data_IF_933655041632
#
_entry.id   IF_933655041632
#
_cell.length_a   1.000
_cell.length_b   1.000
_cell.length_c   1.000
_cell.angle_alpha   90.00
_cell.angle_beta   90.00
_cell.angle_gamma   90.00
#
_symmetry.space_group_name_H-M   'P 1'
#
loop_
_entity.id
_entity.type
_entity.pdbx_description
1 polymer ?
#
# COMPACT_ATOMS: atom_id res chain seq x y z
N UNK A 1 8.16 5.90 10.83
CA UNK A 1 9.14 4.63 11.90
C UNK A 1 10.45 3.98 11.41
N UNK A 2 10.30 3.13 10.19
CA UNK A 2 11.88 2.18 10.11
C UNK A 2 12.87 3.30 9.69
N UNK A 3 12.95 4.37 8.77
CA UNK A 3 14.12 5.40 8.78
C UNK A 3 14.38 6.30 9.45
N UNK A 4 13.55 6.52 10.68
CA UNK A 4 13.96 7.45 12.20
C UNK A 4 14.85 6.45 12.65
N UNK A 5 14.56 5.11 13.19
CA UNK A 5 15.17 3.97 13.45
C UNK A 5 16.53 4.21 12.88
N UNK A 6 16.80 4.09 11.80
CA UNK A 6 18.12 3.72 11.17
C UNK A 6 18.65 4.97 11.52
N UNK A 7 18.30 6.28 10.98
CA UNK A 7 18.94 7.27 11.67
C UNK A 7 19.20 7.83 12.78
N UNK A 8 18.99 6.79 13.62
CA UNK A 8 19.03 7.09 15.58
C UNK A 8 20.51 6.03 15.53
N UNK A 9 20.16 5.15 14.57
CA UNK A 9 21.62 4.43 14.71
C UNK A 9 22.36 4.54 14.01
N UNK A 10 22.33 5.55 13.26
CA UNK A 10 23.54 6.21 12.41
C UNK A 10 23.70 7.22 13.01
N UNK A 11 23.35 7.85 13.80
CA UNK A 11 23.63 8.76 14.44
C UNK A 11 23.99 8.92 15.83
N UNK A 12 24.79 7.33 16.62
CA UNK A 12 24.74 6.50 17.21
C UNK A 12 24.20 7.21 18.46
N UNK A 13 23.12 7.25 18.75
CA UNK A 13 22.36 7.21 19.94
C UNK A 13 21.84 6.21 20.56
N UNK A 14 21.50 5.06 19.48
CA UNK A 14 21.25 3.54 20.45
C UNK A 14 21.92 2.82 19.05
N UNK A 15 22.19 1.17 19.77
CA UNK A 15 22.71 0.44 18.83
C UNK A 15 21.74 -0.72 18.00
N UNK A 16 20.24 -0.41 19.22
CA UNK A 16 19.21 -1.17 18.22
C UNK A 16 17.65 -0.26 18.65
N UNK A 17 16.94 -0.94 18.01
CA UNK A 17 15.39 0.25 18.19
C UNK A 17 14.54 -0.48 17.46
N UNK A 18 13.34 -0.06 18.05
CA UNK A 18 11.87 -0.73 16.78
C UNK A 18 11.18 -0.24 16.52
N UNK A 19 10.93 -0.51 15.07
CA UNK A 19 10.09 0.49 14.28
C UNK A 19 8.75 -0.20 13.83
N UNK A 20 7.63 0.17 14.69
CA UNK A 20 6.39 0.22 14.15
C UNK A 20 5.69 0.85 13.37
N UNK A 21 4.40 0.14 13.25
CA UNK A 21 3.36 0.85 12.65
C UNK A 21 2.22 0.31 12.71
N UNK A 22 1.25 1.50 13.14
CA UNK A 22 -0.27 0.60 13.31
C UNK A 22 -1.55 1.41 12.52
N UNK A 23 -2.35 1.25 12.67
CA UNK A 23 -3.81 1.99 11.85
C UNK A 23 -5.19 1.14 12.89
N UNK A 24 -6.13 2.03 13.32
CA UNK A 24 -7.56 1.21 13.15
C UNK A 24 -8.76 2.06 12.79
N UNK A 25 -8.48 2.09 11.41
CA UNK A 25 -9.51 2.95 10.03
C UNK A 25 -11.18 2.80 10.74
N UNK A 26 -11.31 1.69 11.58
CA UNK A 26 -12.58 1.41 11.84
C UNK A 26 -13.12 2.07 13.73
N UNK A 27 -11.70 2.70 13.78
CA UNK A 27 -12.37 3.60 15.01
C UNK A 27 -11.41 4.88 15.23
N UNK A 28 -11.12 5.35 14.35
CA UNK A 28 -10.29 6.99 14.18
C UNK A 28 -11.27 7.72 13.00
N UNK A 29 -11.68 8.53 13.93
CA UNK A 29 -12.92 9.48 13.22
C UNK A 29 -11.42 10.25 12.31
N UNK A 30 -11.84 10.33 11.06
CA UNK A 30 -11.08 11.05 9.87
C UNK A 30 -11.42 12.41 9.63
N UNK A 31 -12.72 12.99 10.18
CA UNK A 31 -12.93 13.94 9.77
C UNK A 31 -12.74 14.97 10.27
N UNK A 32 -12.05 15.36 11.13
CA UNK A 32 -11.55 16.36 12.16
C UNK A 32 -10.02 16.88 11.36
N UNK A 33 -9.61 17.93 10.62
CA UNK A 33 -8.19 18.13 10.16
C UNK A 33 -7.76 19.10 11.10
N UNK A 34 -8.27 19.29 12.25
CA UNK A 34 -7.74 20.25 13.05
C UNK A 34 -7.90 22.03 12.90
N UNK A 35 -6.95 23.10 13.93
CA UNK A 35 -7.60 24.38 13.52
C UNK A 35 -6.56 24.54 12.29
N UNK A 36 -7.39 24.95 10.93
CA UNK A 36 -7.15 25.32 9.88
C UNK A 36 -6.91 27.15 10.00
N UNK A 37 -6.09 27.37 9.50
CA UNK A 37 -5.63 29.33 9.23
C UNK A 37 -7.04 30.06 8.36
N UNK A 38 -7.59 30.74 8.63
CA UNK A 38 -8.42 31.59 7.66
C UNK A 38 -7.74 31.84 6.24
N UNK A 39 -6.80 32.35 6.47
CA UNK A 39 -6.19 32.91 5.16
C UNK A 39 -5.57 31.28 4.11
N UNK A 40 -6.19 29.98 4.71
CA UNK A 40 -5.86 28.71 3.73
C UNK A 40 -6.30 28.95 2.11
N UNK A 41 -7.26 30.09 2.13
CA UNK A 41 -7.53 30.32 0.71
C UNK A 41 -6.98 31.02 -0.26
N UNK A 42 -5.91 31.73 0.47
CA UNK A 42 -4.58 33.02 -0.26
C UNK A 42 -3.65 32.38 -0.82
N UNK A 43 -3.68 31.04 -0.46
CA UNK A 43 -2.53 29.94 -0.76
C UNK A 43 -2.71 29.09 -1.68
N UNK A 44 -3.01 28.45 -2.58
CA UNK A 44 -3.24 27.13 -3.25
C UNK A 44 -2.69 26.24 -3.01
N UNK A 45 -1.60 25.94 -2.55
CA UNK A 45 -0.37 24.65 -2.71
C UNK A 45 -1.28 24.33 -1.12
N UNK A 46 -1.44 25.10 -0.32
CA UNK A 46 -2.44 25.02 1.32
C UNK A 46 -3.74 24.33 1.21
N UNK A 47 -4.61 24.81 0.20
CA UNK A 47 -5.76 24.45 -0.26
C UNK A 47 -5.96 23.09 -1.07
N UNK A 48 -4.78 22.92 -1.27
CA UNK A 48 -4.14 21.61 -2.20
C UNK A 48 -4.28 20.24 -1.42
N UNK A 49 -3.71 20.54 0.13
CA UNK A 49 -3.66 19.78 1.45
C UNK A 49 -5.12 19.23 1.40
N UNK A 50 -6.32 19.47 1.46
CA UNK A 50 -7.16 19.62 1.84
C UNK A 50 -8.31 18.87 1.08
N UNK A 51 -7.33 18.74 -0.55
CA UNK A 51 -7.94 17.65 -1.16
C UNK A 51 -8.39 16.58 -1.42
N UNK A 52 -9.45 15.71 -1.27
CA UNK A 52 -9.90 14.12 -0.88
C UNK A 52 -8.66 13.06 -1.24
N UNK A 53 -7.73 12.44 -0.43
CA UNK A 53 -7.28 11.64 -1.62
C UNK A 53 -7.69 10.75 -2.46
N UNK A 54 -8.81 10.05 -2.36
CA UNK A 54 -9.62 10.22 -3.89
C UNK A 54 -9.53 10.81 -4.95
N UNK A 55 -9.68 11.82 -4.91
CA UNK A 55 -9.58 13.13 -5.96
C UNK A 55 -8.26 13.77 -6.41
N UNK A 56 -7.45 13.34 -5.43
CA UNK A 56 -5.50 13.31 -5.71
C UNK A 56 -5.91 12.16 -6.73
N UNK A 57 -6.18 11.27 -6.26
CA UNK A 57 -5.85 10.17 -7.56
C UNK A 57 -6.58 10.59 -8.87
N UNK A 58 -8.40 10.61 -8.74
CA UNK A 58 -8.71 11.48 -10.28
C UNK A 58 -7.60 12.39 -11.10
N UNK A 59 -7.49 12.76 -9.80
CA UNK A 59 -6.71 14.27 -10.31
C UNK A 59 -4.99 13.79 -11.21
N UNK A 60 -4.31 13.16 -10.91
CA UNK A 60 -3.33 12.59 -11.25
C UNK A 60 -3.88 11.74 -12.84
N UNK A 61 -5.35 10.78 -12.29
CA UNK A 61 -5.97 9.77 -13.04
C UNK A 61 -6.50 10.64 -15.11
N UNK A 62 -6.77 11.84 -14.77
CA UNK A 62 -7.43 13.16 -15.61
C UNK A 62 -5.94 13.09 -16.45
N UNK A 63 -5.06 13.15 -16.02
CA UNK A 63 -3.55 14.20 -16.33
C UNK A 63 -2.26 13.31 -17.22
N UNK A 64 -2.54 12.25 -17.11
CA UNK A 64 -1.55 11.02 -17.92
C UNK A 64 -2.01 9.70 -18.43
N UNK A 65 -3.82 9.80 -18.76
CA UNK A 65 -4.16 8.92 -19.62
C UNK A 65 -3.93 6.97 -19.16
N UNK A 66 -3.95 6.64 -18.41
CA UNK A 66 -3.71 5.27 -18.27
C UNK A 66 -5.41 4.73 -17.40
N UNK A 67 -6.06 4.08 -18.82
CA UNK A 67 -7.65 3.68 -18.64
C UNK A 67 -8.04 3.25 -17.53
N UNK A 68 -9.41 3.10 -17.40
CA UNK A 68 -10.25 2.68 -16.11
C UNK A 68 -9.82 1.24 -16.78
N UNK A 69 -9.99 0.71 -17.53
CA UNK A 69 -9.10 -1.31 -18.00
C UNK A 69 -8.12 -1.44 -17.46
N UNK A 70 -7.37 -0.32 -17.10
CA UNK A 70 -5.73 -0.86 -16.39
C UNK A 70 -5.57 -0.52 -15.65
N UNK A 71 -6.60 0.00 -14.94
CA UNK A 71 -6.71 0.25 -13.25
C UNK A 71 -7.41 -1.05 -12.54
N UNK A 72 -8.41 -1.80 -13.70
CA UNK A 72 -9.12 -2.66 -12.77
C UNK A 72 -8.50 -4.20 -13.14
N UNK A 73 -7.64 -3.85 -14.60
CA UNK A 73 -6.62 -5.08 -14.65
C UNK A 73 -5.18 -4.96 -13.66
N UNK A 74 -4.58 -3.61 -13.16
CA UNK A 74 -4.07 -3.54 -11.99
C UNK A 74 -4.63 -4.55 -10.72
N UNK A 75 -6.17 -4.19 -10.31
CA UNK A 75 -6.82 -4.27 -9.03
C UNK A 75 -6.70 -6.16 -8.88
N UNK A 76 -7.25 -6.54 -10.46
CA UNK A 76 -7.55 -8.04 -10.42
C UNK A 76 -5.84 -8.28 -10.50
N UNK A 77 -5.02 -8.10 -11.24
CA UNK A 77 -3.19 -8.56 -10.50
C UNK A 77 -3.22 -8.60 -9.07
N UNK A 78 -3.43 -7.82 -8.79
CA UNK A 78 -3.10 -7.80 -6.88
C UNK A 78 -4.09 -8.69 -6.33
N UNK A 79 -5.45 -9.28 -7.12
CA UNK A 79 -6.03 -10.17 -5.93
C UNK A 79 -5.74 -11.46 -6.53
N UNK A 80 -5.44 -11.74 -7.83
CA UNK A 80 -5.02 -12.93 -7.69
C UNK A 80 -3.62 -13.43 -7.66
N UNK A 81 -2.48 -12.43 -7.34
CA UNK A 81 -1.48 -12.45 -6.62
C UNK A 81 -1.01 -12.79 -5.12
N UNK A 82 -2.53 -12.10 -4.30
CA UNK A 82 -2.91 -12.30 -3.12
C UNK A 82 -3.32 -13.55 -2.77
N UNK A 83 -4.19 -13.88 -3.30
CA UNK A 83 -4.95 -15.33 -3.12
C UNK A 83 -3.84 -16.55 -3.59
N UNK A 84 -3.18 -16.57 -4.87
CA UNK A 84 -1.98 -17.01 -4.51
C UNK A 84 -0.84 -17.22 -3.98
N UNK A 85 -0.74 -16.09 -3.38
CA UNK A 85 0.04 -16.16 -2.08
C UNK A 85 -0.17 -16.69 -0.80
N UNK A 86 -1.55 -16.45 -0.22
CA UNK A 86 -1.74 -16.82 1.23
C UNK A 86 -2.78 -18.36 0.59
N UNK A 87 -2.60 -19.27 -0.44
CA UNK A 87 -2.98 -20.84 -0.76
C UNK A 87 -1.47 -21.45 -0.81
N UNK A 88 -0.26 -20.93 -1.15
CA UNK A 88 1.33 -20.73 -0.81
C UNK A 88 1.19 -21.01 0.52
N UNK A 89 0.90 -20.41 1.69
CA UNK A 89 1.45 -19.95 2.93
C UNK A 89 2.34 -18.57 2.92
N UNK A 90 2.54 -18.16 2.12
CA UNK A 90 3.56 -17.56 1.63
C UNK A 90 3.48 -16.26 3.07
N UNK A 91 2.25 -15.72 3.34
CA UNK A 91 2.46 -15.02 5.21
C UNK A 91 2.40 -15.55 6.13
N UNK A 92 2.84 -16.90 6.25
CA UNK A 92 2.43 -17.74 7.44
C UNK A 92 4.07 -17.36 8.28
N UNK A 93 4.75 -17.23 7.82
CA UNK A 93 6.18 -16.58 8.28
C UNK A 93 6.07 -14.76 9.16
N UNK A 94 5.29 -14.15 8.33
CA UNK A 94 4.98 -13.05 8.71
C UNK A 94 3.54 -12.16 9.65
N UNK A 95 2.55 -12.98 9.44
CA UNK A 95 1.21 -12.91 9.97
C UNK A 95 1.60 -13.68 12.07
N UNK A 96 1.33 -12.94 12.59
CA UNK A 96 1.05 -13.21 13.94
C UNK A 96 -0.42 -13.37 14.15
N UNK A 97 -0.89 -14.48 14.78
CA UNK A 97 -2.43 -14.76 15.16
C UNK A 97 -2.90 -14.11 15.82
N UNK A 98 -3.64 -13.34 15.87
CA UNK A 98 -4.72 -12.46 16.64
C UNK A 98 -5.92 -12.69 17.42
N UNK A 99 -5.32 -13.39 18.57
CA UNK A 99 -7.09 -13.60 19.74
C UNK A 99 -7.79 -12.20 19.97
N UNK A 100 -8.87 -12.27 19.76
CA UNK A 100 -9.62 -10.65 19.61
C UNK A 100 -11.05 -11.60 20.12
N UNK A 101 -12.09 -10.08 20.67
CA UNK A 101 -13.28 -9.83 20.52
C UNK A 101 -14.40 -9.18 19.82
N UNK A 102 -15.14 -9.82 18.66
CA UNK A 102 -16.06 -8.90 18.08
C UNK A 102 -17.38 -9.08 18.30
N UNK A 103 -18.65 -7.89 18.23
CA UNK A 103 -19.81 -8.11 18.83
C UNK A 103 -20.15 -8.10 17.33
N UNK A 104 -21.58 -8.98 17.66
CA UNK A 104 -22.63 -9.24 16.15
C UNK A 104 -23.64 -8.03 16.18
N UNK A 105 -24.30 -7.99 15.53
CA UNK A 105 -26.00 -7.49 15.43
C UNK A 105 -26.91 -6.97 15.71
N UNK A 106 -26.48 -8.16 16.98
CA UNK A 106 -27.07 -7.99 17.86
C UNK A 106 -26.50 -7.86 19.25
N UNK A 107 -25.37 -7.40 19.28
CA UNK A 107 -24.56 -7.13 20.50
C UNK A 107 -23.72 -8.15 21.47
N UNK A 108 -23.70 -9.14 20.49
CA UNK A 108 -23.43 -10.86 21.06
C UNK A 108 -22.07 -10.51 20.86
N UNK A 109 -21.00 -10.99 22.16
CA UNK A 109 -19.79 -10.83 22.08
C UNK A 109 -19.54 -12.13 21.77
N UNK A 110 -18.59 -12.26 20.74
CA UNK A 110 -17.88 -13.57 20.38
C UNK A 110 -15.92 -13.49 20.40
N UNK A 111 -15.70 -14.73 21.20
CA UNK A 111 -13.61 -14.59 20.92
C UNK A 111 -13.76 -15.23 19.35
N UNK A 112 -12.57 -14.82 18.69
CA UNK A 112 -12.28 -15.31 17.48
C UNK A 112 -10.84 -15.10 17.17
N UNK A 113 -9.99 -15.93 16.66
CA UNK A 113 -8.40 -15.28 15.83
C UNK A 113 -8.62 -15.30 14.59
N UNK A 114 -7.56 -14.34 14.43
CA UNK A 114 -7.36 -13.74 12.68
C UNK A 114 -6.14 -14.50 12.55
N UNK A 115 -6.06 -14.84 11.27
CA UNK A 115 -4.46 -15.69 11.13
C UNK A 115 -4.61 -15.31 9.20
N UNK A 116 -5.11 -14.92 8.73
CA UNK A 116 -5.14 -14.78 7.05
C UNK A 116 -5.75 -13.05 6.67
N UNK A 117 -5.18 -12.70 5.83
CA UNK A 117 -6.07 -11.17 5.20
C UNK A 117 -7.52 -11.13 4.85
N UNK A 118 -8.77 -10.78 5.89
CA UNK A 118 -9.67 -10.41 5.29
C UNK A 118 -10.32 -9.68 3.99
N UNK A 119 -9.06 -9.13 3.48
CA UNK A 119 -9.14 -8.14 2.13
C UNK A 119 -9.36 -8.89 0.60
N UNK A 120 -8.74 -10.35 0.93
CA UNK A 120 -8.37 -10.81 -0.43
C UNK A 120 -9.92 -11.72 -0.96
N UNK A 121 -9.90 -11.46 -1.79
CA UNK A 121 -11.33 -12.10 -2.85
C UNK A 121 -10.83 -12.83 -4.32
N UNK A 122 -10.80 -14.01 -3.66
CA UNK A 122 -10.03 -14.70 -5.02
C UNK A 122 -11.00 -14.95 -6.10
N UNK A 123 -12.17 -14.53 -6.02
CA UNK A 123 -13.39 -14.36 -6.67
C UNK A 123 -13.31 -13.21 -7.63
N UNK A 124 -12.60 -12.45 -7.62
CA UNK A 124 -12.48 -10.74 -7.97
C UNK A 124 -12.14 -11.62 -9.98
N UNK A 125 -13.02 -10.67 -10.57
CA UNK A 125 -12.80 -10.87 -11.95
C UNK A 125 -12.80 -9.70 -13.08
N UNK A 126 -12.21 -9.30 -13.94
CA UNK A 126 -13.07 -8.21 -14.95
C UNK A 126 -13.68 -7.65 -15.04
N UNK A 127 -15.19 -8.62 -15.40
CA UNK A 127 -16.49 -8.24 -15.08
C UNK A 127 -17.19 -8.01 -14.16
N UNK A 128 -16.30 -8.03 -12.86
CA UNK A 128 -17.33 -7.71 -11.09
C UNK A 128 -16.44 -6.30 -11.01
N UNK A 129 -15.02 -6.32 -11.85
CA UNK A 129 -14.69 -4.97 -11.14
C UNK A 129 -15.18 -3.70 -11.96
N UNK A 130 -15.18 -4.33 -13.28
CA UNK A 130 -15.93 -3.16 -14.48
C UNK A 130 -17.72 -2.62 -13.96
N UNK A 131 -17.97 -3.42 -13.73
CA UNK A 131 -19.57 -3.17 -12.99
C UNK A 131 -19.62 -2.42 -11.90
N UNK A 132 -18.17 -2.28 -10.98
CA UNK A 132 -17.52 -0.99 -9.90
C UNK A 132 -17.88 0.53 -10.55
N UNK A 133 -18.83 1.14 -9.80
CA UNK A 133 -19.05 2.68 -9.72
C UNK A 133 -17.84 3.52 -9.50
N UNK A 134 -17.62 4.04 -10.23
CA UNK A 134 -16.16 4.80 -9.98
C UNK A 134 -16.76 6.37 -8.33
N UNK A 135 -15.59 5.74 -7.76
CA UNK A 135 -15.97 5.78 -6.58
C UNK A 135 -15.77 7.33 -6.13
N UNK A 136 -15.38 8.23 -6.61
CA UNK A 136 -14.59 10.01 -6.63
C UNK A 136 -14.77 10.72 -7.67
N UNK A 137 -14.85 10.47 -8.74
CA UNK A 137 -14.80 11.16 -9.75
C UNK A 137 -15.30 10.25 -10.95
N UNK A 138 -16.68 11.12 -11.38
CA UNK A 138 -16.78 9.98 -13.04
C UNK A 138 -16.06 9.22 -13.51
N UNK A 139 -15.17 9.81 -14.17
CA UNK A 139 -14.28 9.15 -15.30
C UNK A 139 -12.86 10.03 -14.90
N UNK A 140 -11.71 8.53 -14.37
CA UNK A 140 -10.40 9.08 -14.69
C UNK A 140 -9.60 7.97 -13.95
N UNK A 141 -8.48 7.88 -14.60
CA UNK A 141 -7.29 6.95 -14.06
C UNK A 141 -5.77 6.61 -14.42
N UNK A 142 -4.52 7.15 -13.88
CA UNK A 142 -3.08 7.24 -14.02
C UNK A 142 -1.66 7.22 -12.55
N UNK A 143 -0.86 7.15 -13.08
CA UNK A 143 0.33 7.37 -12.59
C UNK A 143 2.09 7.62 -13.20
N UNK A 144 2.82 8.34 -12.72
CA UNK A 144 4.65 8.64 -12.25
C UNK A 144 5.88 8.10 -11.81
N UNK A 145 7.02 7.90 -11.88
CA UNK A 145 8.36 7.48 -10.57
C UNK A 145 9.83 7.56 -11.46
N UNK A 146 9.95 6.43 -10.64
CA UNK A 146 12.17 6.60 -10.92
C UNK A 146 12.87 5.31 -11.82
N UNK A 147 13.81 4.71 -11.38
CA UNK A 147 14.70 3.91 -12.21
C UNK A 147 14.55 2.21 -11.74
N UNK A 148 15.46 1.19 -12.82
CA UNK A 148 14.10 -0.11 -12.57
C UNK A 148 15.35 -1.44 -12.63
N UNK A 149 16.88 -1.31 -13.26
CA UNK A 149 17.19 -2.84 -13.69
C UNK A 149 17.49 -4.09 -12.55
N UNK A 150 17.77 -2.71 -11.72
CA UNK A 150 19.04 -3.61 -10.84
C UNK A 150 17.92 -4.06 -9.29
N UNK A 151 16.91 -4.21 -9.49
CA UNK A 151 16.06 -4.21 -8.11
C UNK A 151 15.10 -5.70 -8.65
N UNK A 152 14.74 -6.58 -7.64
CA UNK A 152 14.16 -7.72 -7.72
C UNK A 152 13.38 -7.39 -7.53
N UNK A 153 12.78 -6.56 -6.52
CA UNK A 153 11.29 -6.31 -5.75
C UNK A 153 11.00 -5.14 -5.74
N UNK A 154 9.49 -4.84 -6.35
CA UNK A 154 9.20 -3.68 -5.73
C UNK A 154 7.63 -3.42 -5.09
N UNK A 155 7.81 -3.18 -3.66
CA UNK A 155 6.84 -3.54 -2.92
C UNK A 155 6.32 -1.98 -2.82
N UNK A 156 5.51 -1.53 -3.80
CA UNK A 156 4.78 -0.53 -3.94
C UNK A 156 3.23 -0.53 -3.56
N UNK A 157 2.97 0.52 -2.47
CA UNK A 157 1.92 0.32 -1.96
C UNK A 157 0.61 1.10 -2.99
N UNK A 158 -0.80 0.42 -3.15
CA UNK A 158 -1.52 0.47 -3.81
C UNK A 158 -2.45 0.91 -3.08
N UNK A 159 -2.36 2.36 -2.84
CA UNK A 159 -3.61 3.25 -2.54
C UNK A 159 -4.66 3.52 -2.77
N UNK A 160 -4.24 3.38 -4.62
CA UNK A 160 -5.16 3.48 -5.60
C UNK A 160 -5.22 3.16 -6.61
N UNK A 161 -5.43 2.49 -7.31
CA UNK A 161 -4.92 1.71 -8.56
C UNK A 161 -4.39 2.41 -9.72
N UNK A 162 -5.35 3.56 -9.87
CA UNK A 162 -5.01 4.48 -10.72
C UNK A 162 -3.61 4.97 -10.14
N UNK A 163 -2.81 5.49 -9.22
CA UNK A 163 -1.95 5.87 -7.97
C UNK A 163 -1.18 4.68 -8.04
N UNK A 164 -0.81 3.29 -8.46
CA UNK A 164 -0.35 2.27 -8.37
C UNK A 164 0.23 1.94 -10.12
N UNK A 165 -0.32 2.50 -10.97
CA UNK A 165 0.19 2.13 -12.56
C UNK A 165 1.41 3.21 -12.44
N UNK A 166 2.10 3.96 -11.46
CA UNK A 166 3.20 3.89 -10.84
C UNK A 166 4.72 4.52 -11.03
N UNK A 167 5.74 5.06 -10.55
CA UNK A 167 6.59 3.26 -10.46
C UNK A 167 5.67 2.07 -11.30
N UNK A 168 4.94 2.39 -12.64
CA UNK A 168 4.88 0.91 -12.86
C UNK A 168 5.16 1.58 -14.53
N UNK A 169 4.17 2.23 -15.22
CA UNK A 169 4.92 2.57 -16.69
C UNK A 169 5.23 3.64 -16.96
N UNK A 170 5.44 4.35 -16.08
CA UNK A 170 6.34 5.57 -16.69
C UNK A 170 7.96 5.10 -16.72
N UNK A 171 8.02 4.19 -15.97
CA UNK A 171 9.38 4.03 -15.15
C UNK A 171 9.56 2.59 -16.51
N UNK A 172 9.13 1.93 -16.76
CA UNK A 172 8.86 0.83 -17.32
C UNK A 172 9.49 -0.27 -16.72
N UNK A 173 8.73 -0.40 -15.10
CA UNK A 173 9.11 -1.29 -14.07
C UNK A 173 8.19 -2.72 -15.17
N UNK A 174 9.14 -3.87 -14.82
CA UNK A 174 8.62 -5.13 -14.96
C UNK A 174 7.47 -5.56 -14.38
N UNK A 175 6.21 -5.60 -14.80
CA UNK A 175 5.27 -5.80 -13.99
C UNK A 175 5.01 -7.46 -12.95
N UNK A 176 6.08 -8.10 -13.18
CA UNK A 176 5.93 -9.50 -12.42
C UNK A 176 7.06 -9.53 -11.10
N UNK A 177 8.57 -8.26 -11.24
CA UNK A 177 8.64 -7.10 -10.26
C UNK A 177 8.34 -6.80 -9.19
N UNK A 178 6.55 -5.97 -9.66
CA UNK A 178 5.47 -4.99 -8.76
C UNK A 178 4.48 -6.12 -7.90
N UNK A 179 4.89 -5.60 -6.68
CA UNK A 179 3.91 -6.49 -5.75
C UNK A 179 3.38 -7.96 -5.90
N UNK A 180 5.00 -9.27 -6.07
CA UNK A 180 4.84 -10.34 -6.30
C UNK A 180 3.87 -11.44 -5.45
N UNK A 181 3.17 -10.68 -4.49
CA UNK A 181 2.47 -11.23 -3.67
C UNK A 181 0.81 -10.44 -3.71
N UNK A 182 0.62 -9.48 -4.37
CA UNK A 182 -0.31 -8.73 -4.68
C UNK A 182 0.05 -7.60 -3.09
N UNK A 183 -0.49 -6.74 -3.23
CA UNK A 183 -0.84 -5.38 -2.55
C UNK A 183 -1.82 -5.07 -1.78
N UNK A 184 -2.31 -3.18 -1.60
CA UNK A 184 -2.99 -2.74 -0.34
C UNK A 184 -4.29 -2.89 -1.18
N UNK A 185 -4.56 -3.11 -2.70
CA UNK A 185 -6.07 -3.69 -3.18
C UNK A 185 -6.61 -4.91 -2.52
N UNK A 186 -5.82 -5.94 -2.65
CA UNK A 186 -5.74 -7.14 -2.04
C UNK A 186 -5.81 -7.18 -0.22
N UNK A 187 -4.89 -6.80 0.26
CA UNK A 187 -4.23 -6.70 1.58
C UNK A 187 -4.95 -5.76 2.60
N UNK A 188 -5.34 -4.25 1.93
CA UNK A 188 -6.07 -3.44 2.55
C UNK A 188 -4.96 -2.35 2.80
N UNK A 189 -5.01 -1.23 3.00
CA UNK A 189 -4.24 -0.19 3.49
C UNK A 189 -4.24 0.31 5.71
N UNK A 190 -4.19 -0.14 5.99
CA UNK A 190 -4.03 0.59 7.64
C UNK A 190 -3.09 1.20 6.94
N UNK A 191 -2.96 2.58 7.21
CA UNK A 191 -2.38 3.96 6.76
C UNK A 191 -0.84 3.87 7.58
N UNK A 192 -0.85 3.87 8.54
CA UNK A 192 0.40 3.78 9.84
C UNK A 192 0.70 2.47 9.74
N UNK A 193 0.28 1.81 9.65
CA UNK A 193 0.81 -0.17 9.53
C UNK A 193 1.39 0.10 8.09
N UNK A 194 1.03 0.14 6.90
CA UNK A 194 1.22 -0.31 5.76
C UNK A 194 2.74 -0.13 5.29
N UNK A 195 3.38 0.90 5.76
CA UNK A 195 4.74 1.21 5.04
C UNK A 195 6.17 -0.10 6.61
N UNK A 196 5.45 -0.36 7.76
CA UNK A 196 5.94 -1.35 8.11
C UNK A 196 5.54 -2.63 7.61
N UNK A 197 4.47 -3.47 7.38
CA UNK A 197 3.70 -4.44 6.52
C UNK A 197 4.94 -4.62 5.18
N UNK A 198 5.04 -3.72 4.40
CA UNK A 198 5.68 -3.45 2.85
C UNK A 198 7.03 -4.32 3.05
N UNK A 199 7.99 -3.32 4.29
CA UNK A 199 9.37 -3.95 4.81
C UNK A 199 9.38 -5.73 4.90
N UNK A 200 8.03 -5.92 5.91
CA UNK A 200 8.24 -7.17 6.06
C UNK A 200 7.91 -8.25 5.65
N UNK A 201 6.76 -7.90 4.50
CA UNK A 201 6.43 -8.47 3.40
C UNK A 201 7.79 -9.03 2.14
N UNK A 202 8.50 -7.50 1.79
CA UNK A 202 9.60 -7.64 0.64
C UNK A 202 10.59 -8.25 1.44
N UNK A 203 11.11 -8.55 2.44
CA UNK A 203 12.60 -9.05 3.53
C UNK A 203 11.96 -10.79 3.25
N UNK A 204 10.67 -11.17 3.53
CA UNK A 204 10.56 -12.53 3.71
C UNK A 204 10.21 -12.90 2.44
N UNK A 205 10.06 -12.27 1.24
CA UNK A 205 10.00 -12.53 -0.15
C UNK A 205 11.17 -12.49 -0.62
N UNK A 206 12.50 -11.98 -0.67
CA UNK A 206 13.59 -11.88 -0.67
C UNK A 206 14.20 -13.45 -0.47
N UNK A 207 13.93 -13.14 1.17
CA UNK A 207 14.84 -14.78 1.87
C UNK A 207 13.94 -15.46 1.39
N UNK A 208 12.79 -15.78 0.73
CA UNK A 208 12.39 -17.12 -0.01
C UNK A 208 12.64 -17.53 -1.39
N UNK A 209 13.24 -16.43 -2.00
CA UNK A 209 14.24 -16.67 -3.30
C UNK A 209 15.85 -16.45 -3.26
N UNK A 210 16.19 -16.50 -1.93
CA UNK A 210 17.44 -17.16 -1.36
C UNK A 210 18.85 -16.56 -1.83
N UNK A 211 18.84 -15.42 -3.04
CA UNK A 211 19.43 -15.23 -3.65
C UNK A 211 20.11 -13.82 -3.30
N UNK A 212 21.25 -13.27 -3.69
CA UNK A 212 21.42 -11.54 -3.13
C UNK A 212 20.66 -10.99 -3.87
N UNK A 213 19.91 -10.05 -3.46
CA UNK A 213 19.27 -9.48 -4.15
C UNK A 213 18.34 -7.97 -3.78
N UNK A 214 17.74 -6.85 -4.53
CA UNK A 214 17.68 -5.75 -4.04
C UNK A 214 16.07 -5.09 -3.93
N UNK A 215 15.64 -4.98 -3.28
CA UNK A 215 14.48 -4.83 -3.05
C UNK A 215 14.20 -2.99 -2.49
N UNK A 216 12.37 -2.90 -3.32
CA UNK A 216 12.26 -1.15 -2.79
C UNK A 216 10.80 -1.40 -2.62
N UNK A 217 11.01 -0.67 -0.94
CA UNK A 217 9.70 -0.56 -0.54
C UNK A 217 9.57 1.30 -1.13
N UNK A 218 8.03 1.25 -1.84
CA UNK A 218 7.70 2.88 -1.92
C UNK A 218 6.10 3.03 -1.67
N UNK A 219 5.80 4.16 -1.30
CA UNK A 219 4.30 4.66 -1.39
C UNK A 219 4.72 6.30 -1.74
N UNK A 220 3.01 6.66 -1.99
CA UNK A 220 2.46 8.15 -2.26
C UNK A 220 2.29 8.23 -0.78
N UNK A 221 2.26 10.19 -0.33
CA UNK A 221 2.16 10.37 1.32
C UNK A 221 1.07 11.89 0.67
N UNK A 222 -0.42 11.92 1.22
CA UNK A 222 -1.12 12.66 1.15
C UNK A 222 -0.30 13.97 1.26
N UNK A 223 -1.02 14.82 1.17
CA UNK A 223 -0.71 16.71 1.33
C UNK A 223 0.69 16.58 0.12
N UNK A 224 0.76 15.59 -0.71
CA UNK A 224 1.96 15.87 -2.03
C UNK A 224 3.31 15.66 -1.99
N UNK A 225 3.18 14.17 -1.24
CA UNK A 225 5.14 13.82 -0.71
C UNK A 225 4.85 12.33 -1.47
N UNK A 226 6.23 11.93 -1.25
CA UNK A 226 6.69 10.51 -1.77
C UNK A 226 7.60 9.60 -1.12
N UNK A 227 7.74 8.83 -0.45
CA UNK A 227 8.83 7.55 0.05
C UNK A 227 9.57 6.61 -0.61
N UNK A 228 10.70 6.41 -0.70
CA UNK A 228 10.67 5.38 -1.21
C UNK A 228 11.94 4.85 -0.16
N UNK A 229 12.34 3.33 -0.13
CA UNK A 229 13.69 2.43 0.61
C UNK A 229 14.13 1.76 0.39
N UNK A 230 15.36 1.39 -0.43
CA UNK A 230 16.36 0.42 -0.99
C UNK A 230 16.41 -0.86 0.61
N UNK A 231 16.19 -1.98 0.27
CA UNK A 231 16.82 -3.18 0.80
C UNK A 231 17.81 -3.79 0.25
N UNK A 232 18.56 -4.49 0.43
CA UNK A 232 20.04 -6.10 0.53
C UNK A 232 19.41 -6.71 1.08
N UNK A 233 18.69 -7.83 0.40
CA UNK A 233 18.88 -9.11 0.69
C UNK A 233 20.13 -9.60 0.87
N UNK A 234 20.96 -10.61 1.72
CA UNK A 234 22.28 -10.48 1.94
C UNK A 234 22.30 -12.27 1.65
N UNK A 235 21.38 -13.38 0.18
CA UNK A 235 21.39 -13.89 0.18
C UNK A 235 23.12 -14.38 -0.68
N UNK A 236 23.04 -16.12 -0.66
CA UNK A 236 24.39 -16.40 -1.71
C UNK A 236 23.76 -16.14 -3.33
#
# INVERSE_FOLDING_TARGET
AVASIAGGIRNGSYDIGMACGVESMSLADRGNPGNITSRLMEKEKARDCLIPMGITSENVAERFGISREKQDTFALASQQKAARAQSKGCFQAEIVPVTTTVHDDKGTKRSITVTQDEGIRPSTTMEGLAKLKPAFKKDGSTTAGLTVSDVDIFEINEAFASQAAYCVEKLRLPPEKVNPLGGAVALGHPLGCTGARQVITLLNELKRRGKRAYGVVSMCIGTGMGAAAVFEYPGN
#
